data_IF_903568534801
#
_entry.id   IF_903568534801
#
_cell.length_a   1.000
_cell.length_b   1.000
_cell.length_c   1.000
_cell.angle_alpha   90.00
_cell.angle_beta   90.00
_cell.angle_gamma   90.00
#
_symmetry.space_group_name_H-M   'P 1'
#
loop_
_entity.id
_entity.type
_entity.pdbx_description
1 polymer ?
#
# COMPACT_ATOMS: atom_id res chain seq x y z
N UNK A 1 8.15 21.60 -29.25
CA UNK A 1 8.14 20.67 -28.71
C UNK A 1 9.50 20.43 -29.13
N UNK A 2 10.53 20.32 -28.58
CA UNK A 2 11.86 19.96 -28.16
C UNK A 2 11.38 17.84 -29.22
N UNK A 3 11.59 17.75 -30.63
CA UNK A 3 11.72 16.89 -30.99
C UNK A 3 11.97 15.07 -30.75
N UNK A 4 12.05 15.12 -29.23
CA UNK A 4 12.90 13.97 -28.47
C UNK A 4 11.81 13.41 -28.05
N UNK A 5 10.55 14.29 -27.76
CA UNK A 5 9.76 13.60 -27.01
C UNK A 5 8.55 13.69 -27.08
N UNK A 6 8.23 12.91 -27.72
CA UNK A 6 6.58 12.04 -28.63
C UNK A 6 5.65 11.67 -26.85
N UNK A 7 4.50 12.49 -27.43
CA UNK A 7 3.21 12.67 -26.35
C UNK A 7 2.18 12.25 -27.31
N UNK A 8 1.46 10.89 -27.43
CA UNK A 8 1.07 10.28 -27.79
C UNK A 8 -0.99 10.85 -27.53
N UNK A 9 -1.55 11.67 -28.15
CA UNK A 9 -2.89 11.93 -27.91
C UNK A 9 -4.02 11.18 -28.73
N UNK A 10 -3.38 10.65 -29.94
CA UNK A 10 -4.35 10.45 -31.06
C UNK A 10 -3.54 10.66 -32.47
N UNK A 11 -3.66 9.65 -33.49
CA UNK A 11 -3.26 9.76 -34.41
C UNK A 11 -2.63 10.58 -35.25
N UNK A 12 -1.22 11.08 -34.68
CA UNK A 12 -0.06 11.67 -35.12
C UNK A 12 0.79 11.14 -36.26
N UNK A 13 1.33 11.77 -37.36
CA UNK A 13 2.35 11.54 -38.31
C UNK A 13 3.53 11.25 -37.08
N UNK A 14 3.88 10.45 -36.55
CA UNK A 14 5.41 11.01 -36.06
C UNK A 14 6.66 10.76 -37.39
N UNK A 15 7.21 12.07 -37.47
CA UNK A 15 8.15 12.50 -38.17
C UNK A 15 9.42 11.90 -36.80
N UNK A 16 10.80 11.81 -37.22
CA UNK A 16 11.84 12.45 -36.60
C UNK A 16 11.31 10.59 -35.78
N UNK A 17 11.35 9.81 -35.10
CA UNK A 17 11.32 9.01 -34.51
C UNK A 17 12.42 8.20 -34.21
N UNK A 18 13.24 7.95 -34.87
CA UNK A 18 14.60 7.97 -34.66
C UNK A 18 15.29 8.30 -33.24
N UNK A 19 15.14 9.51 -32.75
CA UNK A 19 15.53 10.26 -32.11
C UNK A 19 14.93 10.16 -30.91
N UNK A 20 13.66 9.84 -30.30
CA UNK A 20 12.94 9.61 -29.53
C UNK A 20 13.91 9.35 -27.75
N UNK A 21 13.74 9.81 -27.24
CA UNK A 21 13.81 9.50 -25.84
C UNK A 21 12.82 9.23 -24.76
N UNK A 22 11.55 9.78 -25.04
CA UNK A 22 10.41 10.10 -24.32
C UNK A 22 9.37 9.57 -25.14
N UNK A 23 8.87 8.46 -24.59
CA UNK A 23 7.21 8.63 -25.35
C UNK A 23 5.96 8.09 -24.17
N UNK A 24 5.61 8.92 -24.09
CA UNK A 24 4.24 9.06 -23.37
C UNK A 24 2.61 9.40 -23.63
N UNK A 25 2.32 7.95 -23.53
CA UNK A 25 0.93 7.96 -23.93
C UNK A 25 -0.12 8.55 -22.96
N UNK A 26 -0.84 9.32 -23.33
CA UNK A 26 -2.01 10.00 -22.69
C UNK A 26 -3.27 10.19 -23.33
N UNK A 27 -3.79 8.93 -22.24
CA UNK A 27 -5.52 8.90 -22.57
C UNK A 27 -5.91 7.48 -22.07
N UNK A 28 -7.17 6.79 -22.04
CA UNK A 28 -8.16 6.30 -21.89
C UNK A 28 -8.29 6.01 -23.10
N UNK A 29 -7.25 5.87 -24.05
CA UNK A 29 -7.77 5.75 -25.72
C UNK A 29 -8.35 4.21 -25.87
N UNK A 30 -9.39 4.09 -26.55
CA UNK A 30 -10.44 2.58 -27.29
C UNK A 30 -9.36 1.88 -27.89
N UNK A 31 -8.59 1.99 -28.25
CA UNK A 31 -7.58 1.55 -29.10
C UNK A 31 -6.09 2.06 -29.15
N UNK A 32 -4.85 1.43 -29.02
CA UNK A 32 -3.68 1.28 -29.69
C UNK A 32 -3.53 0.39 -30.87
N UNK A 33 -2.98 0.48 -32.23
CA UNK A 33 -2.84 -0.17 -33.58
C UNK A 33 -1.87 -1.26 -32.65
N UNK A 34 -1.83 -2.22 -32.56
CA UNK A 34 -1.50 -3.14 -32.11
C UNK A 34 0.35 -3.16 -33.07
N UNK A 35 0.12 -2.64 -33.91
CA UNK A 35 1.46 -2.50 -34.48
C UNK A 35 2.55 -0.94 -34.08
N UNK A 36 1.55 -0.30 -33.37
CA UNK A 36 2.96 0.80 -32.58
C UNK A 36 3.44 0.48 -32.03
N UNK A 37 3.05 -0.40 -30.57
CA UNK A 37 4.44 -0.58 -30.55
C UNK A 37 5.53 -1.41 -30.72
N UNK A 38 5.38 -2.50 -31.36
CA UNK A 38 6.58 -2.86 -32.02
C UNK A 38 7.56 -2.08 -32.91
N UNK A 39 6.77 -1.02 -33.99
CA UNK A 39 7.60 -0.47 -34.57
C UNK A 39 8.11 0.39 -33.45
N UNK A 40 7.47 1.19 -32.81
CA UNK A 40 8.30 2.17 -31.82
C UNK A 40 9.87 1.43 -31.16
N UNK A 41 9.46 0.17 -30.50
CA UNK A 41 10.80 -0.53 -30.14
C UNK A 41 11.62 -0.75 -31.44
N UNK A 42 11.28 -0.55 -32.74
CA UNK A 42 12.22 -0.70 -33.48
C UNK A 42 13.42 0.29 -33.99
N UNK A 43 12.26 0.99 -34.05
CA UNK A 43 12.81 2.79 -34.53
C UNK A 43 13.22 3.32 -33.74
N UNK A 44 13.09 3.55 -32.32
CA UNK A 44 13.55 4.52 -31.44
C UNK A 44 14.51 3.71 -30.37
N UNK A 45 15.43 3.74 -30.93
CA UNK A 45 17.18 2.93 -30.16
C UNK A 45 17.38 3.91 -28.90
N UNK A 46 17.00 5.27 -28.91
CA UNK A 46 17.36 6.12 -27.90
C UNK A 46 16.42 6.46 -26.60
N UNK A 47 15.49 5.33 -26.84
CA UNK A 47 14.60 5.45 -25.89
C UNK A 47 15.01 5.41 -24.15
N UNK A 48 14.10 6.23 -23.73
CA UNK A 48 14.84 6.37 -22.42
C UNK A 48 13.87 5.74 -21.39
N UNK A 49 12.54 5.99 -21.60
CA UNK A 49 11.00 6.25 -20.93
C UNK A 49 10.20 5.75 -22.39
N UNK A 50 9.55 4.46 -22.01
CA UNK A 50 8.26 4.38 -22.44
C UNK A 50 7.03 4.09 -21.49
N UNK A 51 6.15 5.34 -21.52
CA UNK A 51 5.29 4.81 -20.64
C UNK A 51 4.06 4.65 -21.46
N UNK A 52 3.36 3.81 -21.26
CA UNK A 52 2.10 3.29 -22.00
C UNK A 52 0.83 2.99 -20.89
N UNK A 53 0.89 3.05 -19.72
CA UNK A 53 0.07 3.13 -18.68
C UNK A 53 -1.15 3.36 -19.20
N UNK A 54 -2.51 2.91 -18.61
CA UNK A 54 -3.92 2.98 -18.69
C UNK A 54 -3.85 2.74 -21.00
N UNK A 55 -3.64 1.71 -21.16
CA UNK A 55 -3.77 1.47 -22.49
C UNK A 55 -3.96 0.43 -22.48
N UNK A 56 -5.01 -0.49 -23.20
CA UNK A 56 -5.61 -1.73 -24.31
C UNK A 56 -4.25 -2.79 -24.45
N UNK A 57 -3.33 -2.68 -23.82
CA UNK A 57 -2.04 -3.31 -24.34
C UNK A 57 -2.31 -4.88 -23.57
N UNK A 58 -2.24 -5.77 -24.46
CA UNK A 58 -2.16 -7.18 -23.92
C UNK A 58 -0.81 -7.34 -23.71
N UNK A 59 -0.04 -7.36 -25.35
CA UNK A 59 1.11 -7.90 -25.29
C UNK A 59 2.17 -6.66 -25.71
N UNK A 60 3.61 -7.36 -24.58
CA UNK A 60 4.76 -6.24 -25.13
C UNK A 60 5.88 -7.25 -26.22
N UNK A 61 5.91 -6.86 -26.98
CA UNK A 61 6.97 -7.57 -28.17
C UNK A 61 8.01 -7.46 -27.79
N UNK A 62 8.93 -8.33 -28.14
CA UNK A 62 10.85 -8.83 -28.43
C UNK A 62 11.38 -7.83 -28.37
N UNK A 63 11.19 -6.91 -29.34
CA UNK A 63 11.29 -6.00 -29.82
C UNK A 63 12.33 -4.95 -28.71
N UNK A 64 10.92 -4.97 -27.54
CA UNK A 64 11.27 -4.31 -26.09
C UNK A 64 12.57 -4.13 -26.08
N UNK A 65 13.69 -5.47 -25.69
CA UNK A 65 14.77 -5.96 -25.23
C UNK A 65 16.18 -5.16 -26.54
N UNK A 66 15.61 -3.94 -27.70
CA UNK A 66 16.51 -3.46 -28.50
C UNK A 66 16.70 -2.43 -27.61
N UNK A 67 15.74 -1.49 -27.18
CA UNK A 67 15.72 -0.76 -26.16
C UNK A 67 16.65 -0.88 -25.37
N UNK A 68 18.09 -0.58 -25.45
CA UNK A 68 18.95 -0.75 -24.68
C UNK A 68 19.35 0.11 -23.36
N UNK A 69 18.79 1.81 -23.97
CA UNK A 69 19.08 3.02 -23.31
C UNK A 69 17.39 2.69 -22.50
N UNK A 70 17.00 2.52 -22.44
CA UNK A 70 15.69 2.37 -21.57
C UNK A 70 15.80 2.36 -20.02
N UNK A 71 15.00 3.30 -19.31
CA UNK A 71 15.01 3.69 -17.64
C UNK A 71 13.85 3.23 -17.01
N UNK A 72 12.88 3.66 -17.96
CA UNK A 72 11.56 3.19 -17.12
C UNK A 72 10.47 2.90 -18.24
N UNK A 73 10.06 2.14 -17.78
CA UNK A 73 8.83 1.52 -18.22
C UNK A 73 7.45 1.35 -17.90
N UNK A 74 6.37 2.05 -17.76
CA UNK A 74 5.46 2.06 -17.32
C UNK A 74 4.36 1.43 -18.54
N UNK A 75 3.88 0.57 -17.54
CA UNK A 75 2.69 -0.80 -17.99
C UNK A 75 1.33 -0.93 -16.93
N UNK A 76 1.24 0.05 -16.22
CA UNK A 76 0.20 0.51 -15.16
C UNK A 76 -0.87 0.22 -16.35
N UNK A 77 -2.02 0.09 -15.41
CA UNK A 77 -3.37 -0.67 -15.81
C UNK A 77 -3.97 -0.94 -17.56
N UNK A 78 -2.90 -1.82 -17.44
CA UNK A 78 -2.72 -2.60 -18.81
C UNK A 78 -3.30 -3.76 -18.77
N UNK A 79 -3.63 -4.55 -20.04
CA UNK A 79 -4.18 -5.72 -20.49
C UNK A 79 -2.62 -6.49 -20.74
N UNK A 80 -1.32 -6.40 -20.22
CA UNK A 80 -0.37 -7.56 -20.19
C UNK A 80 -0.47 -8.41 -19.72
N UNK A 81 -0.68 -9.84 -20.02
CA UNK A 81 -0.22 -11.13 -19.54
C UNK A 81 0.91 -11.27 -18.89
N UNK A 82 1.73 -11.25 -19.93
CA UNK A 82 3.54 -11.75 -19.89
C UNK A 82 4.32 -11.18 -20.42
N UNK A 83 5.82 -10.57 -19.82
CA UNK A 83 6.63 -9.87 -20.53
C UNK A 83 7.63 -10.47 -21.48
N UNK A 84 7.89 -10.60 -22.36
CA UNK A 84 8.65 -10.84 -23.42
C UNK A 84 10.28 -11.11 -22.67
N UNK A 85 10.87 -12.41 -23.03
CA UNK A 85 12.28 -12.84 -22.56
C UNK A 85 13.37 -11.57 -22.79
N UNK A 86 13.23 -11.31 -24.03
CA UNK A 86 13.91 -10.02 -23.95
C UNK A 86 14.30 -8.75 -23.40
N UNK A 87 13.31 -8.87 -22.65
CA UNK A 87 13.27 -7.70 -21.65
C UNK A 87 14.51 -7.96 -20.41
N UNK A 88 15.01 -8.99 -20.28
CA UNK A 88 16.54 -9.18 -20.06
C UNK A 88 17.59 -8.59 -20.60
N UNK A 89 17.56 -8.03 -21.95
CA UNK A 89 18.64 -7.21 -22.41
C UNK A 89 18.52 -5.98 -21.99
N UNK A 90 17.81 -5.46 -20.85
CA UNK A 90 17.27 -3.89 -20.62
C UNK A 90 17.97 -3.49 -19.57
N UNK A 91 19.24 -3.81 -19.15
CA UNK A 91 20.14 -3.88 -18.60
C UNK A 91 20.26 -2.28 -17.80
N UNK A 92 19.95 -1.32 -18.54
CA UNK A 92 19.53 0.30 -17.87
C UNK A 92 18.09 0.36 -17.10
N UNK A 93 17.30 -0.28 -16.90
CA UNK A 93 15.86 -0.23 -16.71
C UNK A 93 16.27 -0.13 -15.02
N UNK A 94 15.70 1.22 -14.67
CA UNK A 94 15.56 1.76 -12.90
C UNK A 94 14.20 1.45 -12.45
N UNK A 95 13.25 1.69 -13.59
CA UNK A 95 11.99 1.79 -13.10
C UNK A 95 11.00 0.49 -14.10
N UNK A 96 10.53 -0.48 -13.26
CA UNK A 96 9.55 -1.35 -13.97
C UNK A 96 8.14 -1.04 -13.06
N UNK A 97 7.18 -0.89 -13.44
CA UNK A 97 5.28 -0.07 -13.15
C UNK A 97 4.70 -1.15 -14.28
N UNK A 98 4.06 -1.93 -13.22
CA UNK A 98 3.49 -3.23 -13.96
C UNK A 98 1.93 -3.67 -12.76
N UNK A 99 2.12 -2.35 -11.72
CA UNK A 99 0.81 -2.57 -11.23
C UNK A 99 -0.90 -2.11 -11.96
N UNK A 100 -1.56 -2.82 -11.51
CA UNK A 100 -3.02 -3.53 -11.87
C UNK A 100 -2.75 -3.52 -13.28
N UNK A 101 -2.32 -4.69 -13.92
CA UNK A 101 -1.66 -5.06 -15.51
C UNK A 101 -2.22 -6.80 -14.66
N UNK A 102 -2.41 -7.52 -15.99
CA UNK A 102 -2.82 -9.04 -15.95
C UNK A 102 -1.44 -10.02 -15.85
N UNK A 103 -0.21 -9.57 -15.42
CA UNK A 103 0.64 -10.19 -15.12
C UNK A 103 0.43 -11.52 -13.95
N UNK A 104 0.99 -12.69 -14.05
CA UNK A 104 0.74 -13.76 -13.08
C UNK A 104 2.45 -13.51 -12.84
N UNK A 105 3.42 -13.43 -13.31
CA UNK A 105 4.94 -14.37 -13.34
C UNK A 105 5.88 -13.61 -13.76
N UNK A 106 6.84 -13.28 -13.54
CA UNK A 106 7.94 -12.52 -13.92
C UNK A 106 8.91 -13.08 -14.74
N UNK A 107 9.22 -12.48 -16.01
CA UNK A 107 10.53 -13.56 -16.73
C UNK A 107 11.80 -14.17 -16.00
N UNK A 108 12.49 -14.93 -16.03
CA UNK A 108 12.79 -15.64 -15.06
C UNK A 108 14.32 -14.34 -15.70
N UNK A 109 14.93 -14.08 -16.63
CA UNK A 109 15.33 -12.90 -16.92
C UNK A 109 15.42 -11.45 -16.19
N UNK A 110 14.24 -11.15 -14.85
CA UNK A 110 14.60 -9.80 -14.10
C UNK A 110 15.27 -10.35 -13.93
N UNK A 111 16.15 -11.21 -12.96
CA UNK A 111 16.87 -10.95 -11.65
C UNK A 111 17.77 -10.43 -12.18
N UNK A 112 18.61 -10.31 -14.30
CA UNK A 112 19.58 -9.80 -14.74
C UNK A 112 19.37 -8.37 -14.85
N UNK A 113 18.44 -7.83 -14.17
CA UNK A 113 18.21 -5.94 -14.15
C UNK A 113 18.82 -5.59 -12.81
N UNK A 114 20.15 -6.10 -12.88
CA UNK A 114 21.09 -5.42 -11.79
C UNK A 114 21.18 -3.52 -11.51
N UNK A 115 20.45 -2.97 -12.54
CA UNK A 115 20.35 -1.57 -12.13
C UNK A 115 18.54 -0.66 -11.51
N UNK A 116 17.75 -1.85 -11.80
CA UNK A 116 16.45 -2.02 -11.56
C UNK A 116 16.03 -1.19 -9.84
N UNK A 117 15.79 -0.17 -9.61
CA UNK A 117 16.01 0.58 -8.23
C UNK A 117 13.85 0.38 -7.65
N UNK A 118 13.45 0.09 -8.61
CA UNK A 118 12.06 0.33 -8.42
C UNK A 118 11.02 -0.74 -9.15
N UNK A 119 10.45 -1.59 -8.54
CA UNK A 119 9.36 -2.95 -9.42
C UNK A 119 7.62 -2.75 -8.44
N UNK A 120 6.78 -2.18 -9.26
CA UNK A 120 5.80 -2.35 -8.90
C UNK A 120 4.79 -3.33 -9.79
N UNK A 121 4.11 -4.15 -8.89
CA UNK A 121 3.28 -5.23 -10.02
C UNK A 121 2.20 -5.79 -9.05
N UNK A 122 1.66 -5.30 -8.04
CA UNK A 122 0.89 -5.34 -7.11
C UNK A 122 -0.61 -5.44 -8.21
N UNK A 123 -1.27 -6.39 -7.82
CA UNK A 123 -2.62 -6.56 -8.66
C UNK A 123 -3.69 -6.39 -7.46
N UNK A 124 -4.93 -5.94 -8.46
CA UNK A 124 -6.07 -5.72 -7.21
C UNK A 124 -6.96 -6.45 -7.85
N UNK A 125 -7.52 -7.43 -6.86
CA UNK A 125 -9.09 -8.38 -7.04
C UNK A 125 -10.18 -7.69 -6.32
N UNK A 126 -9.99 -7.25 -5.47
CA UNK A 126 -11.18 -6.75 -4.76
C UNK A 126 -11.18 -4.81 -4.49
N UNK A 127 -11.45 -4.12 -5.64
CA UNK A 127 -11.29 -3.21 -5.37
C UNK A 127 -11.65 -2.11 -4.85
N UNK A 128 -13.21 -2.68 -3.79
CA UNK A 128 -13.60 -2.52 -2.68
C UNK A 128 -13.16 -2.49 -1.07
N UNK A 129 -11.89 -3.00 -1.26
CA UNK A 129 -10.39 -3.33 -0.15
C UNK A 129 -11.80 -4.65 1.25
N UNK A 130 -12.81 -4.86 0.53
CA UNK A 130 -13.80 -5.78 1.66
C UNK A 130 -13.13 -7.10 2.30
N UNK A 131 -12.91 -7.33 1.62
CA UNK A 131 -11.24 -9.16 1.59
C UNK A 131 -10.31 -8.58 1.90
N UNK A 132 -10.16 -10.06 2.86
CA UNK A 132 -8.78 -9.96 3.46
C UNK A 132 -7.47 -9.56 2.36
N UNK A 133 -8.42 -10.54 1.14
CA UNK A 133 -7.02 -11.03 -0.28
C UNK A 133 -7.77 -10.07 -1.04
N UNK A 134 -7.60 -8.58 -0.88
CA UNK A 134 -8.21 -7.37 -1.61
C UNK A 134 -7.20 -7.50 -3.31
N UNK A 135 -5.73 -7.43 -3.00
CA UNK A 135 -4.94 -7.50 -4.04
C UNK A 135 -3.90 -8.92 -3.39
N UNK A 136 -3.12 -9.00 -4.46
CA UNK A 136 -1.74 -9.98 -4.55
C UNK A 136 -0.72 -9.66 -5.28
N UNK A 137 0.36 -10.14 -4.93
CA UNK A 137 1.79 -9.74 -5.38
C UNK A 137 2.04 -10.89 -6.81
N UNK A 138 3.28 -11.29 -7.16
CA UNK A 138 3.80 -11.62 -7.96
C UNK A 138 5.36 -12.98 -7.58
N UNK A 139 4.84 -13.65 -8.59
CA UNK A 139 6.78 -14.34 -8.17
C UNK A 139 7.58 -13.84 -8.68
N UNK A 140 8.47 -13.47 -7.89
CA UNK A 140 9.73 -13.52 -8.31
C UNK A 140 10.49 -14.39 -8.96
N UNK A 141 11.30 -15.20 -9.80
CA UNK A 141 11.85 -15.82 -9.77
C UNK A 141 13.80 -16.33 -9.03
N UNK A 142 14.05 -17.22 -8.99
CA UNK A 142 15.08 -17.38 -8.15
C UNK A 142 16.05 -16.47 -8.45
N UNK A 143 17.07 -16.01 -7.89
CA UNK A 143 17.73 -14.71 -7.73
C UNK A 143 17.67 -13.28 -7.38
N UNK A 144 16.18 -13.01 -6.77
CA UNK A 144 15.79 -11.81 -6.18
C UNK A 144 16.74 -11.13 -5.39
N UNK A 145 18.07 -11.65 -4.59
CA UNK A 145 19.14 -11.34 -4.46
C UNK A 145 19.89 -10.71 -5.09
N UNK A 146 20.04 -10.60 -6.56
CA UNK A 146 21.31 -10.25 -7.26
C UNK A 146 20.38 -8.38 -7.65
N UNK A 147 19.14 -8.27 -7.06
CA UNK A 147 18.45 -7.32 -7.58
C UNK A 147 19.04 -6.19 -6.56
N UNK A 148 20.23 -5.84 -5.91
CA UNK A 148 20.43 -5.31 -4.35
C UNK A 148 20.36 -3.68 -4.84
N UNK A 149 20.39 -3.32 -6.09
CA UNK A 149 20.19 -1.58 -5.90
C UNK A 149 18.58 -1.92 -5.81
N UNK A 150 17.62 -2.56 -5.79
CA UNK A 150 15.94 -2.31 -5.22
C UNK A 150 15.69 -1.57 -4.08
N UNK A 151 15.11 -0.11 -4.40
CA UNK A 151 14.76 0.67 -3.27
C UNK A 151 12.86 0.10 -2.84
N UNK A 152 12.59 -0.25 -3.95
CA UNK A 152 11.01 -0.27 -3.74
C UNK A 152 10.71 -1.72 -4.70
N UNK A 153 9.82 -2.44 -3.81
CA UNK A 153 9.32 -3.92 -3.97
C UNK A 153 8.17 -3.96 -3.70
N UNK A 154 7.20 -3.35 -4.25
CA UNK A 154 5.44 -3.57 -3.91
C UNK A 154 4.93 -4.58 -4.96
N UNK A 155 5.42 -5.76 -4.93
CA UNK A 155 4.43 -7.03 -5.50
C UNK A 155 5.15 -7.91 -4.47
N UNK A 156 6.10 -8.47 -3.79
CA UNK A 156 6.36 -9.59 -3.81
C UNK A 156 5.71 -10.80 -2.81
N UNK A 157 4.98 -11.84 -3.71
CA UNK A 157 4.60 -12.85 -3.19
C UNK A 157 5.05 -14.34 -2.47
N UNK A 158 5.29 -14.14 -0.89
CA UNK A 158 5.41 -14.71 -0.19
C UNK A 158 6.20 -16.19 -0.20
N UNK A 159 7.25 -16.39 -0.54
CA UNK A 159 7.72 -18.14 -1.00
C UNK A 159 9.01 -18.63 -0.51
N UNK A 160 9.06 -19.47 -0.11
CA UNK A 160 10.67 -20.09 0.64
C UNK A 160 11.62 -19.46 -0.45
N UNK A 161 12.70 -19.24 -1.58
CA UNK A 161 13.08 -19.38 -2.10
C UNK A 161 13.47 -17.51 -2.18
N UNK A 162 12.38 -16.66 -2.62
CA UNK A 162 12.59 -15.32 -2.46
C UNK A 162 12.61 -14.65 -1.40
N UNK A 163 11.89 -15.70 -0.10
CA UNK A 163 12.31 -14.77 1.46
C UNK A 163 13.75 -14.82 1.70
N UNK A 164 14.17 -16.35 1.51
CA UNK A 164 15.68 -16.62 1.68
C UNK A 164 16.30 -15.76 1.60
N UNK A 165 16.45 -14.91 -0.01
CA UNK A 165 17.39 -13.60 0.04
C UNK A 165 16.65 -12.53 -0.08
N UNK A 166 15.79 -12.21 0.74
CA UNK A 166 15.15 -10.70 0.76
C UNK A 166 15.89 -9.74 1.37
N UNK A 167 16.87 -10.47 2.55
CA UNK A 167 17.64 -9.49 3.41
C UNK A 167 18.94 -9.15 2.60
N UNK A 168 19.33 -9.83 1.24
CA UNK A 168 20.17 -9.25 0.39
C UNK A 168 19.48 -7.91 0.19
N UNK A 169 18.48 -7.45 0.14
CA UNK A 169 18.01 -5.90 -0.78
C UNK A 169 18.28 -4.84 0.35
N UNK A 170 19.37 -4.66 0.21
CA UNK A 170 20.13 -3.83 1.58
C UNK A 170 19.57 -2.12 1.59
N UNK A 171 18.82 -1.84 0.06
CA UNK A 171 18.96 -0.78 -0.50
C UNK A 171 17.42 -0.14 -0.21
N UNK A 172 16.65 -1.17 0.55
CA UNK A 172 15.04 -1.24 0.26
C UNK A 172 15.14 0.05 0.94
N UNK A 173 13.49 0.52 0.72
CA UNK A 173 12.95 1.62 1.24
C UNK A 173 11.97 1.43 1.55
N UNK A 174 10.54 0.63 0.53
CA UNK A 174 9.55 0.36 0.48
C UNK A 174 9.23 -0.97 0.00
N UNK A 175 8.78 -1.64 1.44
CA UNK A 175 8.45 -2.89 0.89
C UNK A 175 6.89 -3.27 1.25
N UNK A 176 6.46 -3.93 0.03
CA UNK A 176 4.82 -5.24 0.26
C UNK A 176 5.25 -6.08 0.07
N UNK A 177 4.60 -6.92 0.74
CA UNK A 177 4.92 -8.38 1.23
C UNK A 177 3.28 -8.95 1.16
N UNK A 178 3.01 -9.85 -0.07
CA UNK A 178 1.67 -10.66 0.06
C UNK A 178 1.38 -11.91 0.30
N UNK A 179 0.95 -12.38 0.82
CA UNK A 179 0.43 -14.25 0.60
C UNK A 179 1.31 -14.43 2.04
N UNK A 180 1.15 -13.75 2.87
CA UNK A 180 2.16 -14.40 4.00
C UNK A 180 1.59 -15.20 5.11
N UNK A 181 2.46 -16.18 5.39
CA UNK A 181 2.28 -17.26 6.40
C UNK A 181 2.72 -17.15 7.68
N UNK A 182 2.34 -17.46 8.78
CA UNK A 182 2.64 -17.26 9.89
C UNK A 182 4.33 -17.69 10.07
N UNK A 183 4.46 -18.69 9.24
CA UNK A 183 5.61 -19.69 9.11
C UNK A 183 6.86 -18.83 8.89
N UNK A 184 6.64 -17.64 8.19
CA UNK A 184 7.38 -16.66 7.31
C UNK A 184 8.09 -15.96 8.18
N UNK A 185 6.94 -15.25 9.20
CA UNK A 185 7.09 -14.03 9.96
C UNK A 185 8.51 -14.00 10.72
N UNK A 186 9.16 -14.84 11.33
CA UNK A 186 10.87 -15.30 11.14
C UNK A 186 11.52 -14.89 10.60
N UNK A 187 11.56 -15.47 9.14
CA UNK A 187 12.55 -15.36 8.52
C UNK A 187 12.46 -13.64 7.68
N UNK A 188 11.09 -13.33 7.26
CA UNK A 188 11.00 -12.01 7.16
C UNK A 188 11.62 -11.14 8.18
N UNK A 189 11.44 -11.47 9.47
CA UNK A 189 12.09 -10.48 10.78
C UNK A 189 13.45 -10.28 10.59
N UNK A 190 14.11 -11.55 10.14
CA UNK A 190 15.51 -11.32 10.09
C UNK A 190 15.80 -10.49 8.83
N UNK A 191 15.19 -10.64 7.56
CA UNK A 191 15.59 -10.54 6.87
C UNK A 191 15.37 -8.72 6.69
N UNK A 192 14.58 -8.45 7.58
CA UNK A 192 13.97 -6.91 7.26
C UNK A 192 14.96 -5.92 8.35
N UNK A 193 15.62 -6.35 9.26
CA UNK A 193 16.73 -5.92 10.26
C UNK A 193 17.95 -5.78 9.11
N UNK A 194 17.92 -6.36 8.28
CA UNK A 194 19.01 -5.72 7.01
C UNK A 194 18.63 -4.68 6.40
N UNK A 195 17.66 -4.39 6.38
CA UNK A 195 17.39 -3.19 5.59
C UNK A 195 17.34 -1.69 6.26
N UNK A 196 18.39 -0.81 6.40
CA UNK A 196 18.27 -0.07 7.35
C UNK A 196 17.79 1.13 6.68
N UNK A 197 17.50 1.12 5.47
CA UNK A 197 16.90 2.32 4.98
C UNK A 197 15.04 2.11 4.94
N UNK A 198 14.91 1.24 5.50
CA UNK A 198 13.38 0.56 4.87
C UNK A 198 12.38 2.21 5.94
N UNK A 199 11.69 2.76 5.00
CA UNK A 199 10.63 3.33 5.74
C UNK A 199 9.35 3.26 5.56
N UNK A 200 8.61 2.40 4.76
CA UNK A 200 7.60 2.16 4.54
C UNK A 200 7.37 0.17 4.38
N UNK A 201 6.61 -0.26 5.21
CA UNK A 201 5.86 -1.83 5.08
C UNK A 201 5.04 -2.24 5.30
N UNK A 202 4.62 -2.77 4.06
CA UNK A 202 3.46 -3.28 4.25
C UNK A 202 3.06 -4.43 4.34
N UNK A 203 2.60 -5.72 4.98
CA UNK A 203 2.65 -6.87 5.23
C UNK A 203 1.01 -7.67 5.23
N UNK A 204 0.79 -8.25 4.25
CA UNK A 204 -0.54 -9.36 4.00
C UNK A 204 -0.51 -10.54 4.14
N UNK A 205 -1.67 -10.78 4.90
CA UNK A 205 -1.29 -12.24 5.41
C UNK A 205 -1.81 -12.94 4.33
N UNK A 206 -1.25 -14.55 4.20
CA UNK A 206 -2.79 -15.42 3.22
C UNK A 206 -4.03 -15.89 3.19
N UNK A 207 -4.43 -15.14 4.74
CA UNK A 207 -5.97 -15.67 4.70
C UNK A 207 -6.06 -15.23 6.34
N UNK A 208 -7.01 -15.10 6.98
CA UNK A 208 -7.61 -14.82 7.87
C UNK A 208 -6.69 -15.81 9.53
N UNK A 209 -6.71 -16.83 8.93
CA UNK A 209 -6.15 -17.72 10.42
C UNK A 209 -4.92 -17.83 10.69
N UNK A 210 -3.80 -17.57 9.23
CA UNK A 210 -2.46 -17.20 9.52
C UNK A 210 -2.54 -15.77 10.69
N UNK A 211 -1.44 -16.10 11.78
CA UNK A 211 -0.80 -15.40 12.49
C UNK A 211 0.40 -14.61 12.65
N UNK A 212 0.07 -13.40 12.51
CA UNK A 212 1.77 -12.30 12.13
C UNK A 212 2.16 -12.22 13.54
N UNK A 213 3.73 -12.76 13.17
CA UNK A 213 4.23 -12.27 14.15
C UNK A 213 5.81 -11.54 13.96
N UNK A 214 5.88 -10.49 13.71
CA UNK A 214 6.83 -9.87 12.87
C UNK A 214 7.79 -9.42 14.31
N UNK A 215 9.05 -9.86 14.58
CA UNK A 215 9.95 -9.07 15.20
C UNK A 215 11.22 -9.16 15.18
N UNK A 216 10.77 -7.33 14.71
CA UNK A 216 12.22 -6.54 13.97
C UNK A 216 11.81 -5.61 14.05
N UNK A 217 13.10 -4.79 15.07
CA UNK A 217 13.60 -3.51 15.47
C UNK A 217 13.41 -3.06 14.05
N UNK A 218 13.14 -1.79 13.82
CA UNK A 218 13.03 -0.95 12.49
C UNK A 218 12.78 0.37 12.93
N UNK A 219 14.37 1.07 13.03
CA UNK A 219 14.01 2.10 13.81
C UNK A 219 13.67 3.68 12.84
N UNK A 220 13.84 3.72 11.24
CA UNK A 220 13.84 4.26 10.37
C UNK A 220 12.28 4.09 9.57
N UNK A 221 11.56 3.02 10.36
CA UNK A 221 10.17 3.02 9.74
C UNK A 221 9.11 3.94 10.14
N UNK A 222 8.77 4.54 9.17
CA UNK A 222 7.97 5.55 9.15
C UNK A 222 6.36 5.48 8.57
N UNK A 223 6.03 4.34 7.70
CA UNK A 223 4.64 3.63 7.88
C UNK A 223 4.46 2.08 7.78
N UNK A 224 3.40 1.79 8.69
CA UNK A 224 3.58 0.55 8.65
C UNK A 224 1.95 0.16 8.67
N UNK A 225 1.98 -1.24 7.55
CA UNK A 225 0.26 -1.43 6.97
C UNK A 225 0.66 -3.31 7.56
N UNK A 226 -0.23 -3.49 8.15
CA UNK A 226 -0.16 -4.84 8.48
C UNK A 226 -1.65 -5.39 8.32
N UNK A 227 -2.48 -6.37 7.40
CA UNK A 227 -3.12 -6.56 7.02
C UNK A 227 -3.48 -8.06 7.56
N UNK A 228 -4.32 -9.04 8.31
CA UNK A 228 -4.87 -10.32 8.78
C UNK A 228 -4.53 -10.38 10.31
N UNK A 229 -4.59 -11.26 10.71
CA UNK A 229 -4.55 -11.63 12.05
C UNK A 229 -3.24 -11.48 13.02
N UNK A 230 -2.95 -10.48 13.94
CA UNK A 230 -1.87 -10.51 14.91
C UNK A 230 -1.49 -11.23 16.11
N UNK A 231 -0.99 -11.54 16.45
CA UNK A 231 -0.51 -13.05 17.76
C UNK A 231 -0.58 -11.63 18.93
N UNK A 232 -1.18 -12.65 19.66
CA UNK A 232 -1.46 -12.49 20.79
C UNK A 232 -0.54 -11.98 21.66
N UNK A 233 -0.51 -10.30 22.28
CA UNK A 233 0.42 -9.47 22.70
C UNK A 233 1.17 -8.74 22.05
N UNK A 234 1.28 -9.17 20.63
CA UNK A 234 2.32 -8.87 19.30
C UNK A 234 2.64 -7.29 19.53
N UNK A 235 1.32 -6.24 20.01
CA UNK A 235 1.44 -4.65 20.08
C UNK A 235 2.52 -4.31 21.24
N UNK A 236 2.66 -5.07 22.52
CA UNK A 236 3.18 -4.96 23.34
C UNK A 236 4.48 -5.27 23.38
N UNK A 237 4.57 -6.63 23.13
CA UNK A 237 6.29 -7.33 22.88
C UNK A 237 7.03 -7.48 21.40
N UNK A 238 6.44 -6.92 20.37
CA UNK A 238 7.23 -6.85 19.32
C UNK A 238 8.27 -5.36 19.48
N UNK A 239 9.54 -5.50 19.07
CA UNK A 239 10.11 -4.46 19.09
C UNK A 239 9.50 -3.34 18.02
N UNK A 240 8.73 -3.82 16.71
CA UNK A 240 8.25 -2.77 15.67
C UNK A 240 7.50 -1.86 16.41
N UNK A 241 6.60 -2.24 18.23
CA UNK A 241 5.97 -0.89 18.47
C UNK A 241 6.07 -0.45 19.36
N UNK A 242 8.34 -0.67 19.89
CA UNK A 242 8.58 -0.37 21.16
C UNK A 242 8.60 1.09 20.64
N UNK A 243 9.47 1.90 22.05
CA UNK A 243 9.98 3.17 21.59
C UNK A 243 11.03 3.44 20.73
N UNK A 244 11.92 2.07 20.82
CA UNK A 244 13.02 2.41 19.89
C UNK A 244 12.49 2.37 18.17
N UNK A 245 11.79 1.48 17.85
CA UNK A 245 11.62 0.66 17.11
C UNK A 245 9.94 1.52 16.15
N UNK A 246 9.41 1.84 16.94
CA UNK A 246 8.14 2.24 16.59
C UNK A 246 8.48 3.99 16.69
N UNK A 247 9.39 4.58 16.58
CA UNK A 247 9.55 6.00 17.35
C UNK A 247 9.43 6.91 16.03
N UNK A 248 9.94 6.71 14.60
CA UNK A 248 9.57 7.40 13.24
C UNK A 248 8.01 7.56 12.94
N UNK A 249 7.07 6.12 13.64
CA UNK A 249 6.72 6.03 12.41
C UNK A 249 5.24 6.91 13.00
N UNK A 250 4.81 7.43 11.68
CA UNK A 250 4.09 8.55 11.55
C UNK A 250 2.21 7.94 11.08
N UNK A 251 2.50 6.75 10.72
CA UNK A 251 0.97 5.96 10.27
C UNK A 251 1.47 4.79 10.31
N UNK A 252 -0.10 4.57 10.93
CA UNK A 252 -0.23 2.97 11.21
C UNK A 252 -1.77 2.02 10.51
N UNK A 253 -1.60 1.34 9.71
CA UNK A 253 -2.59 0.84 9.33
C UNK A 253 -3.03 -0.49 10.24
N UNK A 254 -3.67 -0.78 10.93
CA UNK A 254 -3.97 -2.35 11.16
C UNK A 254 -5.52 -3.03 10.57
N UNK A 255 -5.11 -3.53 9.91
CA UNK A 255 -6.75 -4.12 8.93
C UNK A 255 -6.88 -5.77 9.59
N UNK A 256 -7.36 -6.29 9.85
CA UNK A 256 -7.80 -7.90 10.10
C UNK A 256 -7.46 -8.14 10.76
N UNK A 257 -7.25 -7.54 11.94
CA UNK A 257 -6.11 -7.97 13.21
C UNK A 257 -6.80 -8.63 14.32
N UNK A 258 -7.90 -8.84 14.39
CA UNK A 258 -8.71 -9.91 15.56
C UNK A 258 -7.80 -9.52 16.92
N UNK A 259 -7.57 -8.68 17.41
CA UNK A 259 -7.03 -8.01 18.67
C UNK A 259 -8.62 -8.13 19.39
N UNK A 260 -8.42 -8.79 20.30
CA UNK A 260 -9.26 -8.89 21.88
C UNK A 260 -9.11 -7.89 22.81
N UNK A 261 -8.31 -7.36 23.11
CA UNK A 261 -8.35 -6.52 24.10
C UNK A 261 -8.24 -5.11 23.21
N UNK A 262 -8.16 -3.98 24.01
CA UNK A 262 -7.55 -2.16 23.71
C UNK A 262 -6.84 -2.15 23.41
N UNK A 263 -6.23 -2.08 21.93
CA UNK A 263 -5.19 -1.75 21.51
C UNK A 263 -4.48 -0.53 21.94
N UNK A 264 -5.21 0.46 22.26
CA UNK A 264 -4.80 1.94 22.50
C UNK A 264 -3.50 2.31 23.51
N UNK A 265 -3.61 1.40 24.64
CA UNK A 265 -2.20 1.50 25.73
C UNK A 265 -1.39 0.96 25.43
N UNK A 266 -1.27 0.07 24.50
CA UNK A 266 -0.12 -0.20 23.30
C UNK A 266 0.34 0.90 22.33
N UNK A 267 -0.73 1.45 21.75
CA UNK A 267 -0.31 1.86 20.53
C UNK A 267 -0.05 3.85 20.86
N UNK A 268 -0.88 3.73 22.08
CA UNK A 268 -0.20 5.53 22.73
C UNK A 268 0.82 6.11 22.86
N UNK A 269 1.51 4.36 23.10
CA UNK A 269 3.67 4.68 23.06
C UNK A 269 4.10 5.40 21.97
N UNK A 270 3.26 5.46 20.77
CA UNK A 270 3.62 5.68 19.61
C UNK A 270 3.51 6.98 19.11
N UNK A 271 3.79 7.98 20.13
CA UNK A 271 3.57 9.61 20.15
C UNK A 271 3.90 10.60 18.71
N UNK A 272 4.55 10.16 17.86
CA UNK A 272 4.69 10.80 16.25
C UNK A 272 3.78 10.24 15.73
N UNK A 273 2.86 9.28 16.07
CA UNK A 273 1.60 9.35 14.98
C UNK A 273 0.81 10.30 14.50
N UNK A 274 1.01 10.55 13.34
CA UNK A 274 -0.22 11.69 12.44
C UNK A 274 -1.56 10.66 11.92
N UNK A 275 -1.49 9.16 11.57
CA UNK A 275 -2.38 8.69 11.08
C UNK A 275 -2.43 7.53 11.68
N UNK A 276 -3.55 6.84 12.61
CA UNK A 276 -4.25 5.67 12.83
C UNK A 276 -5.41 5.14 12.24
N UNK A 277 -5.57 3.95 11.43
CA UNK A 277 -6.51 3.37 10.85
C UNK A 277 -6.58 2.09 12.04
N UNK A 278 -7.76 1.54 12.08
CA UNK A 278 -8.03 0.47 12.60
C UNK A 278 -9.16 -0.06 11.48
N UNK A 279 -9.14 -1.09 10.55
CA UNK A 279 -10.22 -1.74 9.65
C UNK A 279 -10.41 -3.42 10.11
N UNK A 280 -11.23 -3.20 10.67
CA UNK A 280 -11.73 -4.13 11.31
C UNK A 280 -10.88 -5.55 12.32
N UNK A 281 -9.83 -4.41 12.73
CA UNK A 281 -9.01 -4.53 13.53
C UNK A 281 -9.25 -5.65 14.55
N UNK A 282 -10.31 -4.95 15.56
CA UNK A 282 -10.60 -5.13 16.64
C UNK A 282 -11.94 -5.38 17.01
N UNK A 283 -11.99 -6.79 17.88
CA UNK A 283 -13.25 -7.62 18.36
C UNK A 283 -13.74 -7.41 19.63
N UNK A 284 -13.12 -6.61 20.65
CA UNK A 284 -13.84 -6.21 21.90
C UNK A 284 -14.89 -5.48 21.11
N UNK A 285 -15.36 -4.60 23.01
CA UNK A 285 -16.39 -3.70 22.65
C UNK A 285 -15.96 -2.53 23.10
N UNK A 286 -15.26 -2.35 24.03
CA UNK A 286 -14.82 -0.97 24.42
C UNK A 286 -13.41 -0.39 23.53
N UNK A 287 -13.08 0.93 23.26
CA UNK A 287 -11.90 1.67 23.28
C UNK A 287 -11.93 2.95 24.02
N UNK A 288 -10.62 3.16 24.50
CA UNK A 288 -10.62 4.30 25.71
C UNK A 288 -9.49 5.18 25.38
N UNK A 289 -9.67 6.39 24.60
CA UNK A 289 -8.46 7.36 24.64
C UNK A 289 -8.42 8.22 25.52
N UNK A 290 -7.52 8.08 26.66
CA UNK A 290 -6.55 8.78 27.81
C UNK A 290 -6.44 9.91 27.55
N UNK A 291 -6.29 10.81 28.89
CA UNK A 291 -5.85 11.79 28.62
C UNK A 291 -4.10 12.03 27.96
N UNK A 292 -4.15 12.73 26.52
CA UNK A 292 -2.48 12.83 26.80
C UNK A 292 -2.17 11.95 25.84
N UNK A 293 -3.09 11.00 25.40
CA UNK A 293 -2.59 10.13 24.25
C UNK A 293 -3.07 10.05 22.71
N UNK A 294 -1.85 10.14 21.92
CA UNK A 294 -1.95 10.38 20.55
C UNK A 294 -1.80 11.74 20.81
N UNK A 295 -0.89 12.47 20.61
CA UNK A 295 -0.79 13.93 21.04
C UNK A 295 -0.42 14.78 19.43
N UNK A 296 0.17 13.86 18.66
CA UNK A 296 0.36 14.26 17.22
C UNK A 296 -0.57 13.86 16.13
N UNK A 297 -1.92 13.13 16.87
CA UNK A 297 -2.40 12.45 15.69
C UNK A 297 -3.71 13.28 15.02
N UNK A 298 -3.40 13.70 13.45
CA UNK A 298 -4.34 14.27 13.08
C UNK A 298 -5.44 13.79 12.21
N UNK A 299 -5.74 12.41 11.66
CA UNK A 299 -6.38 11.23 11.19
C UNK A 299 -6.73 10.28 12.09
N UNK A 300 -7.71 10.07 12.53
CA UNK A 300 -8.02 8.81 13.46
C UNK A 300 -9.53 7.90 12.14
N UNK A 301 -8.84 6.98 11.73
CA UNK A 301 -10.40 6.17 11.08
C UNK A 301 -10.39 5.02 11.66
N UNK A 302 -11.84 4.96 12.53
CA UNK A 302 -12.20 3.65 13.11
C UNK A 302 -13.42 2.86 11.62
N UNK A 303 -13.09 1.88 11.09
CA UNK A 303 -13.47 1.06 10.35
C UNK A 303 -14.35 -0.69 10.78
N UNK A 304 -15.29 -0.77 10.78
CA UNK A 304 -15.64 -2.10 10.73
C UNK A 304 -15.20 -2.96 11.97
N UNK A 305 -15.54 -2.02 12.89
CA UNK A 305 -15.27 -2.44 14.53
C UNK A 305 -16.42 -3.13 14.68
N UNK A 306 -16.84 -4.31 14.47
CA UNK A 306 -18.44 -5.12 14.39
C UNK A 306 -18.93 -4.64 15.69
N UNK A 307 -18.26 -5.11 16.91
CA UNK A 307 -18.83 -5.51 18.28
C UNK A 307 -18.54 -4.31 19.08
N UNK A 308 -17.90 -2.78 18.38
CA UNK A 308 -17.56 -2.12 19.00
C UNK A 308 -19.20 -1.18 19.47
N UNK A 309 -19.48 -1.27 20.84
CA UNK A 309 -20.32 -0.32 21.28
C UNK A 309 -19.64 0.92 21.92
N UNK A 310 -19.05 0.93 22.50
CA UNK A 310 -18.52 2.00 23.59
C UNK A 310 -17.42 2.65 23.40
N UNK A 311 -17.18 3.85 23.12
CA UNK A 311 -15.84 4.37 22.36
C UNK A 311 -15.90 5.68 23.40
N UNK A 312 -15.14 5.50 24.52
CA UNK A 312 -14.86 7.07 25.32
C UNK A 312 -13.87 7.62 25.13
N UNK A 313 -13.64 8.59 25.15
CA UNK A 313 -12.64 10.10 24.66
C UNK A 313 -12.72 10.85 25.99
N UNK A 314 -10.89 11.02 26.66
CA UNK A 314 -11.38 11.33 27.87
C UNK A 314 -10.60 13.24 27.69
N UNK A 315 -11.18 14.07 28.52
CA UNK A 315 -10.10 15.31 28.08
C UNK A 315 -8.75 15.22 27.86
N UNK A 316 -8.50 16.16 26.61
CA UNK A 316 -6.63 16.46 26.59
C UNK A 316 -6.17 15.15 25.70
N UNK A 317 -7.21 13.88 25.33
CA UNK A 317 -6.74 13.20 24.92
C UNK A 317 -6.86 13.77 22.69
N UNK A 318 -5.69 12.93 22.13
CA UNK A 318 -6.00 13.31 20.69
C UNK A 318 -5.84 15.02 20.39
N UNK A 319 -5.57 15.64 21.15
CA UNK A 319 -5.33 17.20 21.18
C UNK A 319 -4.77 17.89 19.82
N UNK A 320 -4.72 17.31 18.81
CA UNK A 320 -4.01 17.79 17.64
C UNK A 320 -4.97 17.01 16.44
N UNK A 321 -6.25 16.24 16.72
CA UNK A 321 -6.93 15.60 15.77
C UNK A 321 -8.00 16.70 14.75
N UNK A 322 -7.31 16.61 13.67
CA UNK A 322 -8.00 17.20 12.47
C UNK A 322 -9.60 16.37 11.91
N UNK A 323 -8.94 15.22 11.93
CA UNK A 323 -10.17 14.34 11.09
C UNK A 323 -10.29 12.99 11.62
N UNK A 324 -11.76 12.92 12.41
CA UNK A 324 -12.36 11.77 12.76
C UNK A 324 -13.19 10.78 11.64
N UNK A 325 -12.96 9.66 11.46
CA UNK A 325 -13.50 8.96 10.71
C UNK A 325 -14.43 7.57 11.09
N UNK A 326 -15.30 7.75 11.64
CA UNK A 326 -16.40 6.03 12.36
C UNK A 326 -17.28 5.70 11.34
N UNK A 327 -16.68 4.60 10.72
CA UNK A 327 -17.33 4.08 9.51
C UNK A 327 -17.78 2.57 9.69
N UNK A 328 -18.81 2.40 9.54
CA UNK A 328 -19.63 0.57 9.57
C UNK A 328 -18.99 0.46 10.90
N UNK A 329 -19.66 1.19 11.91
CA UNK A 329 -19.67 0.83 13.51
C UNK A 329 -21.07 -0.15 14.24
N UNK A 330 -21.37 -1.32 13.62
CA UNK A 330 -22.74 -1.33 13.84
C UNK A 330 -23.47 -2.10 15.29
N UNK A 331 -22.35 -1.80 16.15
CA UNK A 331 -22.89 -1.92 17.35
C UNK A 331 -22.90 -0.98 18.56
N UNK A 332 -22.46 0.70 17.62
CA UNK A 332 -22.59 1.75 18.58
C UNK A 332 -24.30 2.29 18.47
N UNK A 333 -24.33 2.28 19.34
CA UNK A 333 -25.97 3.14 20.03
C UNK A 333 -25.99 4.20 20.41
N UNK A 334 -24.68 4.94 21.10
CA UNK A 334 -24.61 6.39 21.24
C UNK A 334 -23.51 7.06 20.71
N UNK A 335 -23.59 8.45 21.00
CA UNK A 335 -22.47 8.92 19.77
C UNK A 335 -21.61 8.92 20.90
N UNK A 336 -20.20 8.56 20.77
CA UNK A 336 -18.92 8.40 21.73
C UNK A 336 -18.72 9.79 22.58
N UNK A 337 -18.75 8.98 24.06
CA UNK A 337 -18.06 9.98 25.31
C UNK A 337 -17.34 10.63 25.00
N UNK A 338 -17.61 12.37 25.42
CA UNK A 338 -15.91 13.03 25.23
C UNK A 338 -16.22 13.49 23.90
N UNK A 339 -16.72 13.25 22.98
CA UNK A 339 -16.24 14.05 21.47
C UNK A 339 -16.34 15.00 21.59
N UNK A 340 -16.91 16.07 22.28
CA UNK A 340 -17.06 17.52 22.42
C UNK A 340 -15.58 17.84 23.09
N UNK A 341 -14.68 16.97 23.22
CA UNK A 341 -13.43 17.47 23.05
C UNK A 341 -12.65 17.66 22.34
N UNK A 342 -12.51 17.17 21.41
CA UNK A 342 -12.43 16.78 20.17
C UNK A 342 -12.54 18.14 19.03
N UNK A 343 -13.60 19.25 19.50
CA UNK A 343 -14.14 19.79 18.80
C UNK A 343 -12.97 21.51 18.93
N UNK A 344 -13.02 22.32 17.69
CA UNK A 344 -13.46 21.86 16.41
C UNK A 344 -12.93 20.56 15.35
N UNK A 345 -13.20 19.83 14.62
CA UNK A 345 -12.82 19.24 14.07
C UNK A 345 -12.41 19.39 12.25
N UNK A 346 -12.02 19.58 11.51
CA UNK A 346 -11.69 19.94 10.16
C UNK A 346 -12.68 18.59 9.43
N UNK A 347 -12.80 17.90 9.82
CA UNK A 347 -13.60 16.54 9.37
C UNK A 347 -14.40 15.76 9.98
N UNK A 348 -15.12 15.59 10.33
CA UNK A 348 -15.89 14.53 11.26
C UNK A 348 -16.70 13.93 10.16
N UNK A 349 -16.89 12.69 10.28
CA UNK A 349 -17.47 11.63 9.53
C UNK A 349 -17.93 10.42 10.14
N UNK A 350 -19.41 10.26 9.68
CA UNK A 350 -20.36 8.95 9.95
C UNK A 350 -20.48 7.92 9.05
N UNK A 351 -19.85 7.23 8.58
CA UNK A 351 -19.84 6.65 7.29
C UNK A 351 -20.63 5.40 7.39
N UNK A 352 -21.53 4.82 6.87
CA UNK A 352 -22.22 3.25 6.66
C UNK A 352 -22.77 3.21 8.33
N UNK A 353 -23.77 4.19 8.72
CA UNK A 353 -24.39 4.02 9.59
C UNK A 353 -25.78 3.48 9.55
N UNK A 354 -26.23 3.44 11.31
CA UNK A 354 -27.51 2.83 10.96
C UNK A 354 -28.87 4.07 11.19
N UNK A 355 -29.85 4.48 10.61
CA UNK A 355 -31.04 5.01 10.34
C UNK A 355 -31.69 5.60 12.06
N UNK A 356 -30.78 4.35 13.34
CA UNK A 356 -31.31 4.58 14.31
C UNK A 356 -30.33 5.17 14.97
N UNK A 357 -28.86 4.97 14.68
CA UNK A 357 -27.96 5.73 15.41
C UNK A 357 -27.59 7.54 14.73
N UNK A 358 -28.25 7.47 13.66
CA UNK A 358 -28.69 8.73 12.66
C UNK A 358 -29.29 9.88 13.54
N UNK A 359 -30.40 8.72 13.95
CA UNK A 359 -31.45 9.37 14.92
C UNK A 359 -31.02 9.56 16.42
N UNK A 360 -29.93 9.35 17.13
CA UNK A 360 -29.29 9.42 18.16
C UNK A 360 -28.31 10.86 17.72
N UNK A 361 -27.44 10.83 16.77
CA UNK A 361 -26.63 11.49 16.19
C UNK A 361 -27.64 13.17 16.08
N UNK A 362 -28.97 13.06 15.10
CA UNK A 362 -29.46 14.57 15.82
C UNK A 362 -30.04 14.74 16.61
N UNK A 363 -29.64 14.31 17.67
CA UNK A 363 -31.01 14.18 19.09
C UNK A 363 -29.21 14.88 20.18
N UNK A 364 -28.10 14.86 19.89
CA UNK A 364 -27.21 15.67 20.50
C UNK A 364 -26.80 16.76 20.34
N UNK A 365 -26.86 17.00 21.74
CA UNK A 365 -26.87 18.53 21.82
C UNK A 365 -25.23 19.25 21.63
N UNK A 366 -24.51 18.09 22.09
CA UNK A 366 -23.21 18.80 21.45
C UNK A 366 -22.82 18.98 20.33
N UNK A 367 -23.14 18.14 19.02
CA UNK A 367 -22.68 18.31 17.95
C UNK A 367 -24.31 18.48 16.80
N UNK A 368 -23.98 19.99 16.36
CA UNK A 368 -24.34 20.53 15.64
C UNK A 368 -24.03 20.27 13.99
N UNK A 369 -25.32 20.11 13.06
CA UNK A 369 -25.45 18.93 11.71
C UNK A 369 -24.46 19.80 11.15
N UNK A 370 -23.89 20.85 10.47
CA UNK A 370 -22.63 21.78 10.02
C UNK A 370 -21.37 20.62 9.87
N UNK A 371 -21.17 20.25 10.86
CA UNK A 371 -20.04 19.91 11.96
C UNK A 371 -19.38 18.52 11.74
N UNK A 372 -20.94 17.71 11.23
CA UNK A 372 -20.48 16.40 10.48
C UNK A 372 -20.88 16.29 9.43
N UNK A 373 -20.51 14.75 8.19
CA UNK A 373 -21.42 14.15 7.24
C UNK A 373 -21.43 13.21 7.45
N UNK A 374 -22.43 12.15 7.12
CA UNK A 374 -22.75 11.18 6.89
C UNK A 374 -22.87 10.49 5.95
N UNK A 375 -23.17 8.90 5.81
CA UNK A 375 -23.38 8.22 4.66
C UNK A 375 -24.19 6.82 5.37
N UNK A 376 -25.51 6.24 4.66
CA UNK A 376 -26.15 5.41 5.46
C UNK A 376 -25.89 3.74 5.06
N UNK A 377 -26.10 2.76 5.44
CA UNK A 377 -25.42 1.44 5.20
C UNK A 377 -26.53 1.13 3.92
N UNK A 378 -27.34 1.17 3.79
CA UNK A 378 -28.55 1.36 2.55
C UNK A 378 -28.31 -0.33 2.11
#
# INVERSE_FOLDING_TARGET
MDGRRLVLHKHQQISGIHQLRTVITLGNSDSMPSTTIPWLCKESRYLTVLELSGLPVEKIPDAIGDLFNLRHLGLRDTKVKMLPKSLEKLSNLLTLDLCRSEIHELPSGIVKLKKLRHLFAERVIDPNGIELTWGSGICIPNGLGNLTNLQTLQALEAQDESLRHLGELRQMRSLRLWNVKGMYCGLISESLVQMPYLSNLDVNASDEKEVLLLNACLPNLQKLSLTGRLAERALDESPLFQDVGGKNLYELLLRWSQLKEDPLPSLSRLSNLTRLQLTRAYNGEQLTFLTGWFPKLKVLSLKALSNLNQLEIAEGAMASLEELFLVNLSSMTEVPAGIEFLLPLQRLGFHEITSDFLTVLYQCSVLEVQMWHYSLRD
#
